data_IF_475047377920
#
_entry.id   IF_475047377920
#
_cell.length_a   1.000
_cell.length_b   1.000
_cell.length_c   1.000
_cell.angle_alpha   90.00
_cell.angle_beta   90.00
_cell.angle_gamma   90.00
#
_symmetry.space_group_name_H-M   'P 1'
#
loop_
_entity.id
_entity.type
_entity.pdbx_description
1 polymer ?
#
# COMPACT_ATOMS: atom_id res chain seq x y z
N UNK A 1 -28.93 -23.65 7.35
CA UNK A 1 -27.54 -22.71 7.47
C UNK A 1 -26.75 -23.60 6.45
N UNK A 2 -26.45 -22.72 5.37
CA UNK A 2 -25.68 -23.22 4.38
C UNK A 2 -23.95 -23.08 4.90
N UNK A 3 -23.01 -23.62 5.14
CA UNK A 3 -21.79 -23.51 5.23
C UNK A 3 -21.47 -23.38 3.47
N UNK A 4 -21.11 -21.87 3.54
CA UNK A 4 -20.38 -21.56 1.94
C UNK A 4 -19.67 -22.49 1.66
N UNK A 5 -18.56 -22.26 2.94
CA UNK A 5 -16.58 -22.70 2.71
C UNK A 5 -16.51 -23.93 2.56
N UNK A 6 -17.43 -24.87 2.95
CA UNK A 6 -17.36 -26.54 3.03
C UNK A 6 -17.79 -26.89 1.62
N UNK A 7 -17.96 -26.16 0.99
CA UNK A 7 -18.05 -26.87 -0.48
C UNK A 7 -17.20 -26.59 -1.74
N UNK A 8 -16.04 -24.99 -1.56
CA UNK A 8 -15.23 -24.75 -2.01
C UNK A 8 -14.34 -26.19 -2.21
N UNK A 9 -14.19 -27.54 -2.95
CA UNK A 9 -13.57 -28.01 -3.54
C UNK A 9 -12.14 -27.39 -4.58
N UNK A 10 -10.65 -27.54 -3.70
CA UNK A 10 -9.61 -26.58 -4.14
C UNK A 10 -8.54 -27.60 -4.47
N UNK A 11 -8.61 -28.04 -6.20
CA UNK A 11 -7.14 -29.07 -6.25
C UNK A 11 -6.27 -28.92 -5.42
N UNK A 12 -5.86 -29.98 -5.12
CA UNK A 12 -4.38 -30.42 -4.44
C UNK A 12 -3.24 -29.65 -5.51
N UNK A 13 -2.31 -29.21 -4.71
CA UNK A 13 -1.39 -28.69 -4.84
C UNK A 13 -2.05 -26.76 -5.50
N UNK A 14 -2.65 -26.39 -4.85
CA UNK A 14 -3.15 -24.67 -5.84
C UNK A 14 -2.01 -23.73 -4.58
N UNK A 15 -1.71 -23.21 -5.51
CA UNK A 15 -1.09 -21.86 -5.13
C UNK A 15 -1.66 -20.55 -4.85
N UNK A 16 -1.63 -20.43 -3.75
CA UNK A 16 -2.75 -18.65 -3.81
C UNK A 16 -1.49 -17.23 -3.63
N UNK A 17 -1.89 -16.79 -3.98
CA UNK A 17 -0.86 -15.36 -4.10
C UNK A 17 -1.87 -14.22 -4.66
N UNK A 18 -1.26 -13.26 -4.48
CA UNK A 18 -1.53 -11.85 -5.10
C UNK A 18 -0.83 -11.34 -5.94
N UNK A 19 -1.31 -9.64 -6.13
CA UNK A 19 -0.40 -8.97 -7.36
C UNK A 19 1.09 -8.87 -7.38
N UNK A 20 1.67 -8.56 -8.76
CA UNK A 20 3.22 -8.12 -8.49
C UNK A 20 3.16 -6.99 -8.02
N UNK A 21 4.74 -6.50 -7.42
CA UNK A 21 5.46 -5.58 -6.56
C UNK A 21 4.35 -5.64 -5.16
N UNK A 22 4.14 -7.07 -4.26
CA UNK A 22 3.18 -6.92 -3.19
C UNK A 22 3.64 -6.07 -2.55
N UNK A 23 2.51 -5.80 -1.33
CA UNK A 23 2.70 -5.17 -0.71
C UNK A 23 1.93 -5.62 0.79
N UNK A 24 1.65 -4.94 1.92
CA UNK A 24 1.32 -6.07 3.14
C UNK A 24 0.40 -6.73 2.93
N UNK A 25 -0.93 -6.44 2.31
CA UNK A 25 -2.07 -6.96 1.89
C UNK A 25 -2.42 -8.28 1.24
N UNK A 26 -1.53 -8.43 -0.23
CA UNK A 26 -0.98 -8.97 -0.76
C UNK A 26 -0.43 -10.11 0.09
N UNK A 27 0.52 -9.86 0.26
CA UNK A 27 1.66 -11.10 1.10
C UNK A 27 0.45 -11.64 2.32
N UNK A 28 -0.08 -10.76 3.01
CA UNK A 28 -1.09 -11.38 4.34
C UNK A 28 -2.16 -12.19 3.94
N UNK A 29 -3.18 -11.44 2.77
CA UNK A 29 -4.26 -12.28 2.20
C UNK A 29 -3.62 -13.46 1.58
N UNK A 30 -2.65 -13.73 1.24
CA UNK A 30 -2.25 -15.01 0.26
C UNK A 30 -2.11 -15.97 1.37
N UNK A 31 -1.30 -15.73 2.59
CA UNK A 31 -0.92 -16.72 3.96
C UNK A 31 -2.37 -16.99 4.63
N UNK A 32 -3.14 -15.99 4.50
CA UNK A 32 -4.48 -16.24 5.28
C UNK A 32 -5.31 -16.85 4.65
N UNK A 33 -5.53 -16.44 3.05
CA UNK A 33 -6.32 -17.71 2.77
C UNK A 33 -6.23 -19.15 2.34
N UNK A 34 -4.53 -19.16 1.98
CA UNK A 34 -4.03 -19.97 2.28
C UNK A 34 -4.47 -21.31 3.25
N UNK A 35 -4.18 -20.22 4.44
CA UNK A 35 -4.29 -21.29 5.79
C UNK A 35 -5.95 -21.18 6.01
N UNK A 36 -6.73 -20.83 5.74
CA UNK A 36 -8.36 -20.63 5.74
C UNK A 36 -8.46 -22.24 4.97
N UNK A 37 -7.98 -22.40 3.46
CA UNK A 37 -8.50 -23.06 2.64
C UNK A 37 -8.01 -24.44 3.27
N UNK A 38 -6.87 -24.39 3.76
CA UNK A 38 -6.22 -25.75 4.07
C UNK A 38 -6.98 -26.54 5.50
N UNK A 39 -7.50 -25.78 6.22
CA UNK A 39 -8.22 -25.84 7.47
C UNK A 39 -9.58 -25.92 6.94
N UNK A 40 -10.61 -26.23 5.35
CA UNK A 40 -11.63 -26.53 5.24
C UNK A 40 -11.06 -27.66 4.01
N UNK A 41 -9.84 -27.93 4.29
CA UNK A 41 -9.96 -29.44 3.35
C UNK A 41 -9.17 -29.20 2.09
N UNK A 42 -8.48 -28.20 1.57
CA UNK A 42 -7.92 -28.04 0.66
C UNK A 42 -5.78 -27.90 1.11
N UNK A 43 -5.54 -28.23 -0.33
CA UNK A 43 -3.97 -28.61 -0.20
C UNK A 43 -3.80 -27.63 -0.89
N UNK A 44 -3.44 -25.65 0.17
CA UNK A 44 -2.76 -24.74 -0.91
C UNK A 44 -1.03 -24.13 -0.05
N UNK A 45 -1.00 -23.77 -0.88
CA UNK A 45 0.45 -23.10 -0.54
C UNK A 45 0.28 -21.95 -0.72
N UNK A 46 1.08 -20.57 0.15
CA UNK A 46 0.49 -19.24 -0.03
C UNK A 46 1.82 -18.65 -0.91
N UNK A 47 2.46 -18.62 -1.78
CA UNK A 47 3.40 -17.72 -3.06
C UNK A 47 3.35 -16.06 -3.35
N UNK A 48 4.43 -15.41 -3.42
CA UNK A 48 4.71 -14.08 -3.66
C UNK A 48 5.55 -13.68 -5.07
N UNK A 49 4.53 -13.05 -6.18
CA UNK A 49 5.06 -12.48 -6.89
C UNK A 49 6.19 -11.43 -7.36
N UNK A 50 6.76 -11.30 -5.85
CA UNK A 50 7.66 -10.75 -5.58
C UNK A 50 8.36 -10.73 -4.13
N UNK A 51 9.51 -9.49 -3.81
CA UNK A 51 9.86 -9.82 -2.26
C UNK A 51 8.99 -8.85 -1.24
N UNK A 52 9.20 -8.98 -0.32
CA UNK A 52 8.20 -7.67 0.48
C UNK A 52 8.84 -6.88 0.73
N UNK A 53 7.83 -5.21 0.92
CA UNK A 53 8.84 -4.42 0.67
C UNK A 53 9.19 -3.81 2.30
N UNK A 54 9.72 -2.90 2.79
CA UNK A 54 9.94 -2.94 4.14
C UNK A 54 9.14 -2.81 5.00
N UNK A 55 7.86 -2.23 4.93
CA UNK A 55 6.73 -2.46 5.36
C UNK A 55 5.80 -3.64 5.80
N UNK A 56 6.04 -4.44 4.72
CA UNK A 56 5.81 -5.95 5.01
C UNK A 56 6.60 -7.00 5.79
N UNK A 57 8.19 -6.62 5.38
CA UNK A 57 8.98 -7.18 5.96
C UNK A 57 8.60 -6.66 7.47
N UNK A 58 8.49 -5.93 8.18
CA UNK A 58 8.56 -5.09 9.31
C UNK A 58 7.27 -6.17 9.98
N UNK A 59 6.07 -6.29 9.89
CA UNK A 59 5.26 -7.03 9.79
C UNK A 59 5.43 -8.82 10.31
N UNK A 60 6.48 -9.53 9.19
CA UNK A 60 6.43 -10.43 9.03
C UNK A 60 7.95 -11.03 10.08
N UNK A 61 8.59 -10.14 10.09
CA UNK A 61 9.19 -9.54 11.34
C UNK A 61 8.64 -9.62 12.54
N UNK A 62 8.02 -9.16 13.20
CA UNK A 62 7.29 -8.56 14.37
C UNK A 62 6.29 -9.88 14.84
N UNK A 63 5.70 -10.34 13.81
CA UNK A 63 4.59 -11.57 14.34
C UNK A 63 5.50 -13.17 13.85
N UNK A 64 7.01 -12.83 13.37
CA UNK A 64 7.59 -14.38 13.09
C UNK A 64 7.56 -15.24 11.92
N UNK A 65 6.66 -14.28 11.05
CA UNK A 65 6.15 -15.69 9.82
C UNK A 65 7.24 -15.47 8.66
N UNK A 66 7.52 -16.28 8.16
CA UNK A 66 8.80 -16.70 7.16
C UNK A 66 7.65 -15.94 5.52
N UNK A 67 8.86 -15.18 5.27
CA UNK A 67 7.76 -15.01 4.14
C UNK A 67 7.63 -15.90 2.69
N UNK A 68 6.21 -15.88 2.03
CA UNK A 68 6.19 -16.79 1.30
C UNK A 68 7.64 -16.75 0.28
N UNK A 69 7.20 -18.00 -0.09
CA UNK A 69 8.59 -17.66 -1.71
C UNK A 69 8.36 -17.10 -2.76
N UNK A 70 8.82 -16.65 -3.69
CA UNK A 70 8.86 -15.80 -4.28
C UNK A 70 8.40 -16.32 -5.69
N UNK A 71 7.79 -16.51 -6.55
CA UNK A 71 7.48 -17.30 -7.86
C UNK A 71 7.06 -15.88 -8.87
N UNK A 72 7.71 -16.69 -10.26
CA UNK A 72 6.75 -15.51 -11.63
C UNK A 72 6.16 -16.64 -12.65
N UNK A 73 5.71 -17.69 -12.19
CA UNK A 73 5.14 -18.35 -12.80
C UNK A 73 4.48 -19.53 -11.98
N UNK A 74 3.70 -20.00 -12.17
CA UNK A 74 2.43 -21.13 -11.44
C UNK A 74 3.39 -22.37 -11.74
N UNK A 75 3.95 -23.42 -10.88
CA UNK A 75 4.28 -24.54 -11.30
C UNK A 75 3.35 -25.84 -10.65
N UNK A 76 1.94 -25.30 -10.91
CA UNK A 76 0.92 -26.08 -10.30
C UNK A 76 -0.15 -25.56 -11.36
N UNK A 77 -1.53 -26.56 -11.56
CA UNK A 77 -2.27 -26.33 -12.73
C UNK A 77 -3.16 -25.81 -12.20
N UNK A 78 -3.24 -24.98 -10.90
CA UNK A 78 -4.63 -24.34 -10.50
C UNK A 78 -3.85 -23.41 -8.99
N UNK A 79 -4.57 -22.52 -9.16
CA UNK A 79 -4.60 -20.86 -8.43
C UNK A 79 -5.39 -20.31 -8.13
N UNK A 80 -5.38 -19.41 -6.97
CA UNK A 80 -6.52 -19.05 -6.06
C UNK A 80 -5.77 -17.28 -6.02
N UNK A 81 -6.35 -16.23 -6.48
CA UNK A 81 -5.75 -14.83 -6.81
C UNK A 81 -6.32 -14.03 -5.12
N UNK A 82 -5.74 -13.34 -4.70
CA UNK A 82 -6.15 -12.55 -3.76
C UNK A 82 -5.73 -11.22 -3.98
N UNK A 83 -6.38 -10.46 -3.81
CA UNK A 83 -6.12 -8.85 -4.00
C UNK A 83 -5.52 -8.28 -5.46
N UNK A 84 -6.12 -9.05 -6.49
CA UNK A 84 -6.37 -8.54 -7.86
C UNK A 84 -6.95 -9.45 -8.67
N UNK A 85 -7.71 -9.11 -9.70
CA UNK A 85 -7.70 -9.94 -10.69
C UNK A 85 -7.70 -9.37 -11.96
N UNK A 86 -6.74 -9.01 -12.12
CA UNK A 86 -5.96 -8.28 -13.38
C UNK A 86 -5.08 -8.87 -14.23
N UNK A 87 -5.15 -9.94 -14.92
CA UNK A 87 -3.69 -10.33 -15.75
C UNK A 87 -2.88 -9.92 -15.68
N UNK A 88 -2.67 -8.81 -16.15
CA UNK A 88 -1.32 -7.83 -15.81
C UNK A 88 -0.71 -7.46 -14.95
N UNK A 89 -1.51 -7.75 -13.71
CA UNK A 89 -1.07 -7.75 -12.13
C UNK A 89 -0.45 -9.46 -11.37
N UNK A 90 -1.11 -10.39 -12.42
CA UNK A 90 -0.50 -11.66 -12.08
C UNK A 90 0.56 -11.94 -12.84
N UNK A 91 0.81 -13.39 -12.59
CA UNK A 91 1.59 -14.74 -12.89
C UNK A 91 1.93 -14.84 -15.09
N UNK A 92 3.13 -14.80 -15.02
CA UNK A 92 3.32 -14.57 -16.42
C UNK A 92 2.43 -15.46 -17.58
N UNK A 93 2.71 -17.05 -16.91
CA UNK A 93 1.25 -18.24 -17.30
C UNK A 93 -0.20 -18.37 -16.52
N UNK A 94 -0.53 -16.93 -16.24
CA UNK A 94 -2.05 -17.31 -15.80
C UNK A 94 -2.66 -17.83 -16.63
N UNK A 95 -2.76 -17.48 -18.21
CA UNK A 95 -3.63 -18.36 -19.39
C UNK A 95 -3.14 -19.83 -19.37
N UNK A 96 -2.40 -20.39 -18.62
CA UNK A 96 -2.23 -21.55 -18.67
C UNK A 96 -2.84 -22.60 -17.37
N UNK A 97 -3.19 -22.00 -16.80
CA UNK A 97 -3.22 -22.29 -15.34
C UNK A 97 -5.18 -22.34 -15.23
N UNK A 98 -5.42 -22.78 -14.18
CA UNK A 98 -6.79 -22.69 -13.92
C UNK A 98 -6.82 -21.57 -12.49
N UNK A 99 -7.80 -20.43 -12.60
CA UNK A 99 -7.94 -19.54 -11.45
C UNK A 99 -9.63 -20.70 -10.96
N UNK A 100 -9.33 -21.09 -9.55
CA UNK A 100 -10.49 -21.76 -8.66
C UNK A 100 -11.15 -20.46 -8.08
N UNK A 101 -10.36 -19.64 -7.10
CA UNK A 101 -10.80 -18.75 -6.30
C UNK A 101 -10.48 -17.24 -6.69
N UNK A 102 -11.39 -16.29 -6.12
CA UNK A 102 -10.72 -14.46 -6.24
C UNK A 102 -11.46 -13.84 -4.64
N UNK A 103 -10.33 -14.13 -4.01
CA UNK A 103 -10.62 -12.37 -2.94
C UNK A 103 -9.89 -11.67 -3.39
N UNK A 104 -11.27 -10.32 -3.70
CA UNK A 104 -10.71 -9.02 -3.83
C UNK A 104 -11.49 -7.58 -3.60
N UNK A 105 -10.83 -6.85 -3.67
CA UNK A 105 -11.56 -5.57 -3.08
C UNK A 105 -11.46 -4.61 -4.02
N UNK A 106 -11.22 -4.50 -5.41
CA UNK A 106 -10.95 -3.84 -6.64
C UNK A 106 -11.64 -3.90 -7.44
N UNK A 107 -11.49 -2.90 -8.29
CA UNK A 107 -12.51 -3.11 -9.54
C UNK A 107 -12.37 -4.40 -10.11
N UNK A 108 -13.29 -4.88 -10.63
CA UNK A 108 -13.46 -6.57 -11.28
C UNK A 108 -12.94 -6.26 -12.84
N UNK A 109 -12.05 -7.09 -13.52
CA UNK A 109 -11.47 -7.43 -14.71
C UNK A 109 -11.06 -8.50 -15.11
N UNK A 110 -11.82 -9.51 -15.00
CA UNK A 110 -11.42 -10.96 -15.22
C UNK A 110 -12.25 -11.48 -16.15
N UNK A 111 -11.47 -11.93 -16.96
CA UNK A 111 -12.84 -13.24 -17.80
C UNK A 111 -11.92 -14.54 -17.80
N UNK A 112 -12.99 -15.78 -17.56
CA UNK A 112 -12.42 -17.04 -17.33
C UNK A 112 -13.80 -17.56 -17.92
N UNK A 113 -13.49 -19.17 -18.39
CA UNK A 113 -13.82 -20.02 -19.13
C UNK A 113 -14.64 -20.90 -18.24
N UNK A 114 -14.42 -21.18 -16.99
CA UNK A 114 -14.68 -22.40 -15.79
C UNK A 114 -15.17 -21.62 -14.97
N UNK A 115 -16.17 -22.39 -14.10
CA UNK A 115 -17.34 -21.45 -12.69
C UNK A 115 -15.89 -21.60 -11.82
N UNK A 116 -15.58 -19.98 -10.97
CA UNK A 116 -15.11 -19.96 -9.95
C UNK A 116 -15.66 -19.28 -8.68
N UNK A 117 -14.83 -19.52 -7.75
CA UNK A 117 -15.62 -18.82 -6.85
C UNK A 117 -15.17 -17.40 -6.59
N UNK A 118 -16.04 -16.81 -6.12
CA UNK A 118 -15.60 -15.37 -6.14
C UNK A 118 -16.03 -14.41 -4.56
N UNK A 119 -14.62 -14.18 -4.30
CA UNK A 119 -15.61 -13.65 -3.03
C UNK A 119 -15.16 -11.84 -3.32
N UNK A 120 -15.67 -10.78 -3.41
CA UNK A 120 -15.49 -9.28 -3.95
C UNK A 120 -16.37 -8.46 -3.19
N UNK A 121 -15.64 -7.58 -2.40
CA UNK A 121 -16.23 -6.39 -1.87
C UNK A 121 -15.52 -5.37 -1.83
N UNK A 122 -16.37 -3.95 -1.56
CA UNK A 122 -14.93 -2.56 -2.01
C UNK A 122 -15.26 -2.51 -0.64
N UNK A 123 -13.92 -3.03 0.70
CA UNK A 123 -13.75 -2.67 1.76
C UNK A 123 -12.48 -2.50 2.00
N UNK A 124 -11.92 -2.02 3.04
CA UNK A 124 -10.32 -1.27 3.03
C UNK A 124 -9.48 -2.24 2.84
N UNK A 125 -9.58 -3.24 2.77
CA UNK A 125 -8.55 -4.23 2.74
C UNK A 125 -9.03 -5.88 2.44
N UNK A 126 -8.42 -6.94 1.49
CA UNK A 126 -8.83 -8.03 1.40
C UNK A 126 -8.76 -9.09 2.58
N UNK A 127 -7.82 -8.84 3.84
CA UNK A 127 -7.90 -9.37 4.84
C UNK A 127 -9.01 -9.06 5.63
N UNK A 128 -9.90 -7.88 5.44
CA UNK A 128 -11.00 -7.83 6.35
C UNK A 128 -11.68 -8.70 5.19
N UNK A 129 -11.93 -9.01 4.25
CA UNK A 129 -12.92 -10.02 3.54
C UNK A 129 -12.59 -11.31 4.16
N UNK A 130 -11.11 -11.38 4.15
CA UNK A 130 -10.73 -12.94 4.66
C UNK A 130 -11.26 -13.13 6.17
N UNK A 131 -10.90 -12.50 7.12
CA UNK A 131 -11.95 -11.95 8.32
C UNK A 131 -13.25 -12.60 8.68
N UNK A 132 -13.76 -11.92 7.73
CA UNK A 132 -15.26 -12.74 7.58
C UNK A 132 -15.59 -14.10 7.13
N UNK A 133 -14.53 -14.47 5.95
CA UNK A 133 -14.61 -15.47 5.59
C UNK A 133 -14.34 -16.66 6.94
N UNK A 134 -13.71 -16.26 7.54
CA UNK A 134 -12.56 -16.93 8.55
C UNK A 134 -14.06 -17.24 9.26
N UNK A 135 -14.54 -16.15 9.78
CA UNK A 135 -16.24 -16.38 11.05
C UNK A 135 -16.94 -17.21 10.39
N UNK A 136 -17.30 -17.08 8.69
CA UNK A 136 -18.08 -18.23 8.11
C UNK A 136 -17.89 -19.58 8.25
N UNK A 137 -16.42 -19.55 7.98
CA UNK A 137 -16.33 -21.41 8.16
C UNK A 137 -16.34 -21.66 9.64
N UNK A 138 -16.26 -21.06 10.71
CA UNK A 138 -15.36 -21.56 11.87
C UNK A 138 -14.44 -21.77 12.57
N UNK A 139 -13.44 -21.43 11.28
CA UNK A 139 -12.10 -21.74 11.57
C UNK A 139 -11.51 -20.39 12.60
N UNK A 140 -10.62 -21.09 13.52
CA UNK A 140 -10.08 -20.11 14.72
C UNK A 140 -8.39 -19.40 13.24
N UNK A 141 -8.37 -18.52 14.10
CA UNK A 141 -7.21 -17.47 13.36
C UNK A 141 -5.90 -17.35 14.36
N UNK A 142 -4.87 -18.22 13.79
CA UNK A 142 -3.26 -18.27 14.52
C UNK A 142 -3.45 -16.94 14.46
N UNK A 143 -2.41 -16.38 15.96
CA UNK A 143 -2.30 -15.13 16.04
C UNK A 143 -0.97 -14.42 15.55
N UNK A 144 -0.41 -15.12 14.39
CA UNK A 144 0.82 -14.58 13.95
C UNK A 144 -0.09 -14.64 12.78
N UNK A 145 -0.87 -15.12 11.75
CA UNK A 145 -1.68 -14.79 10.89
C UNK A 145 -3.19 -13.91 11.02
N UNK A 146 -3.15 -13.90 11.98
CA UNK A 146 -4.19 -12.27 12.71
C UNK A 146 -3.75 -10.80 12.49
N UNK A 147 -2.29 -10.93 12.90
CA UNK A 147 -1.20 -9.81 12.90
C UNK A 147 -0.76 -9.62 11.80
N UNK A 148 -0.34 -10.16 10.77
CA UNK A 148 -0.30 -9.88 9.48
C UNK A 148 -1.58 -9.39 8.85
N UNK A 149 -2.90 -10.16 9.07
CA UNK A 149 -4.13 -9.67 8.70
C UNK A 149 -4.24 -8.36 9.26
N UNK A 150 -3.95 -7.65 10.76
CA UNK A 150 -4.39 -6.26 10.84
C UNK A 150 -3.58 -5.90 10.51
N UNK A 151 -2.08 -6.10 10.15
CA UNK A 151 -0.88 -4.92 9.28
C UNK A 151 -2.12 -4.93 8.01
N UNK A 152 -2.30 -5.60 7.20
CA UNK A 152 -2.46 -5.12 6.14
C UNK A 152 -4.04 -4.24 6.17
N UNK A 153 -4.71 -4.63 6.61
CA UNK A 153 -5.85 -3.43 7.48
C UNK A 153 -5.18 -1.90 7.54
N UNK A 154 -4.41 -1.95 8.63
CA UNK A 154 -3.34 -0.72 8.90
C UNK A 154 -3.04 -0.09 7.72
N UNK A 155 -2.63 -0.70 6.87
CA UNK A 155 -1.37 -0.27 5.56
C UNK A 155 -2.65 0.07 4.68
N UNK A 156 -3.96 -0.91 4.21
CA UNK A 156 -4.41 -0.12 3.16
C UNK A 156 -5.61 1.09 3.72
N UNK A 157 -5.90 1.32 5.11
CA UNK A 157 -6.63 2.11 5.39
C UNK A 157 -5.90 3.12 6.21
N UNK A 158 -4.64 3.15 6.35
CA UNK A 158 -3.51 4.05 6.66
C UNK A 158 -4.27 4.27 8.39
N UNK A 159 -4.11 2.83 8.72
CA UNK A 159 -5.31 3.50 10.49
C UNK A 159 -6.28 4.04 10.45
N UNK A 160 -7.03 3.20 9.51
CA UNK A 160 -8.63 3.67 9.67
C UNK A 160 -8.74 5.23 8.98
N UNK A 161 -7.69 6.25 8.59
CA UNK A 161 -7.71 7.30 7.97
C UNK A 161 -8.03 7.49 6.63
N UNK A 162 -8.00 6.56 5.71
CA UNK A 162 -8.06 6.58 4.30
C UNK A 162 -9.79 6.76 3.87
N UNK A 163 -10.07 7.32 3.33
CA UNK A 163 -11.23 7.25 2.59
C UNK A 163 -11.72 5.88 2.31
N UNK A 164 -10.92 4.97 1.57
CA UNK A 164 -11.21 4.16 1.68
C UNK A 164 -11.78 2.98 2.78
N UNK A 165 -11.77 3.16 3.36
CA UNK A 165 -12.05 2.59 5.05
C UNK A 165 -13.35 2.81 5.11
N UNK A 166 -13.76 1.42 5.26
CA UNK A 166 -15.27 1.13 5.70
C UNK A 166 -15.44 0.93 6.85
N UNK A 167 -17.06 0.67 7.15
CA UNK A 167 -17.63 0.00 8.93
C UNK A 167 -17.23 -1.51 8.79
N UNK A 168 -16.86 -2.14 8.28
CA UNK A 168 -16.16 -3.47 8.43
C UNK A 168 -14.82 -3.84 8.91
N UNK A 169 -14.10 -2.74 8.13
CA UNK A 169 -12.43 -2.73 8.08
C UNK A 169 -12.11 -2.48 10.07
N UNK A 170 -12.39 -1.39 10.81
CA UNK A 170 -12.47 -1.22 12.08
C UNK A 170 -12.95 -2.37 13.06
N UNK A 171 -14.03 -3.54 13.32
CA UNK A 171 -14.29 -4.06 14.20
C UNK A 171 -13.28 -5.44 13.45
N UNK A 172 -13.00 -5.28 12.09
CA UNK A 172 -11.91 -6.49 12.24
C UNK A 172 -10.55 -6.28 12.72
N UNK A 173 -9.90 -5.22 12.19
CA UNK A 173 -9.00 -5.20 13.13
C UNK A 173 -8.76 -5.11 14.24
N UNK A 174 -10.16 -4.27 15.50
CA UNK A 174 -9.84 -4.82 16.76
C UNK A 174 -9.66 -5.64 17.05
N UNK A 175 -11.15 -6.95 16.29
CA UNK A 175 -10.69 -8.20 16.65
C UNK A 175 -9.71 -9.28 16.71
N UNK A 176 -9.01 -8.99 15.31
CA UNK A 176 -7.21 -9.32 14.67
C UNK A 176 -6.22 -9.10 15.98
N UNK A 177 -6.19 -7.34 16.20
CA UNK A 177 -5.44 -7.16 17.17
C UNK A 177 -5.58 -8.04 18.50
N UNK A 178 -6.67 -7.89 19.09
CA UNK A 178 -7.05 -8.51 20.11
C UNK A 178 -6.31 -10.05 19.58
N UNK A 179 -6.33 -10.83 18.77
CA UNK A 179 -6.21 -12.28 18.77
C UNK A 179 -5.32 -12.18 19.02
N UNK A 180 -4.17 -11.14 17.95
CA UNK A 180 -2.95 -11.14 17.72
C UNK A 180 -1.77 -11.03 19.27
N UNK A 181 -2.41 -10.29 20.15
CA UNK A 181 -2.27 -9.81 21.46
C UNK A 181 -1.35 -8.56 21.06
N UNK A 182 -1.83 -7.71 20.22
CA UNK A 182 -1.51 -6.80 20.03
C UNK A 182 -2.70 -5.46 20.78
N UNK A 183 -2.37 -5.23 22.27
CA UNK A 183 -2.40 -4.54 22.91
C UNK A 183 -2.86 -2.66 22.77
N UNK A 184 -1.76 -2.66 22.07
CA UNK A 184 -1.81 -0.98 21.52
C UNK A 184 -1.28 -1.07 19.41
N UNK A 185 -2.14 -1.40 19.10
CA UNK A 185 -2.34 -1.36 17.47
C UNK A 185 -2.14 -0.35 16.97
N UNK A 186 -2.65 1.15 17.76
CA UNK A 186 -2.17 2.24 16.82
C UNK A 186 -0.61 2.48 17.06
N UNK A 187 0.47 2.16 17.96
CA UNK A 187 0.85 3.01 18.01
C UNK A 187 2.57 1.76 17.20
N UNK A 188 1.64 0.31 17.33
CA UNK A 188 2.29 -0.67 16.32
C UNK A 188 1.99 -0.25 14.71
N UNK A 189 0.72 0.29 14.80
CA UNK A 189 0.37 0.74 13.00
C UNK A 189 1.11 2.16 12.41
N UNK A 190 1.34 3.10 13.50
CA UNK A 190 2.52 3.85 13.24
C UNK A 190 3.82 3.69 13.03
N UNK A 191 4.60 2.32 13.76
CA UNK A 191 6.12 2.24 13.56
C UNK A 191 6.12 1.08 12.09
N UNK A 192 4.76 0.12 11.52
CA UNK A 192 4.27 -0.62 10.39
C UNK A 192 4.28 0.89 9.17
N UNK A 193 3.54 1.49 9.78
CA UNK A 193 3.24 2.66 8.39
C UNK A 193 4.92 3.43 8.01
N UNK A 194 5.86 4.36 9.17
CA UNK A 194 7.21 3.76 9.08
C UNK A 194 7.85 3.40 8.56
N UNK A 195 7.99 1.74 9.01
CA UNK A 195 8.60 1.33 8.38
C UNK A 195 8.98 0.98 6.51
N UNK A 196 7.25 1.53 5.84
CA UNK A 196 7.26 1.68 4.81
C UNK A 196 7.42 3.13 3.82
N UNK A 197 7.12 3.71 4.73
CA UNK A 197 7.80 5.45 4.26
C UNK A 197 9.23 5.69 4.49
N UNK A 198 10.15 4.67 5.24
CA UNK A 198 11.56 5.12 5.52
C UNK A 198 12.30 5.14 4.29
N UNK A 199 12.42 6.86 4.84
CA UNK A 199 13.68 7.73 4.19
C UNK A 199 15.09 7.42 4.21
N UNK A 200 15.51 7.09 5.67
CA UNK A 200 16.15 7.09 6.25
C UNK A 200 17.98 6.43 5.25
N UNK A 201 17.53 5.14 4.04
CA UNK A 201 18.32 4.53 3.81
C UNK A 201 18.98 5.44 2.19
N UNK A 202 17.61 7.00 1.68
CA UNK A 202 17.90 7.36 0.52
C UNK A 202 18.90 8.11 0.98
N UNK A 203 19.78 9.07 -0.32
CA UNK A 203 20.51 9.88 -0.14
C UNK A 203 19.51 11.21 -0.32
N UNK A 204 19.73 12.32 -0.20
CA UNK A 204 19.08 13.44 -0.08
C UNK A 204 18.85 13.65 -1.92
N UNK A 205 19.72 13.52 -2.74
CA UNK A 205 19.55 13.07 -4.59
C UNK A 205 18.38 12.08 -4.44
N UNK A 206 18.35 10.83 -3.73
CA UNK A 206 17.86 10.09 -4.45
C UNK A 206 16.30 10.58 -3.58
N UNK A 207 16.13 11.60 -2.76
CA UNK A 207 14.53 11.98 -2.15
C UNK A 207 14.17 12.63 -3.07
N UNK A 208 14.68 13.57 -3.77
CA UNK A 208 14.08 14.25 -4.87
C UNK A 208 13.75 14.50 -5.78
N UNK A 209 14.89 13.59 -6.56
CA UNK A 209 14.41 12.70 -7.92
C UNK A 209 13.24 11.58 -7.70
N UNK A 210 13.22 10.95 -6.91
CA UNK A 210 12.64 9.79 -6.54
C UNK A 210 11.07 9.65 -7.03
N UNK A 211 10.43 10.46 -7.17
CA UNK A 211 8.64 10.98 -7.36
C UNK A 211 9.20 12.34 -8.44
N UNK A 212 9.74 12.76 -8.90
CA UNK A 212 9.79 14.43 -9.38
C UNK A 212 9.35 14.14 -10.97
N UNK A 213 8.77 15.14 -11.46
CA UNK A 213 8.53 15.82 -12.60
C UNK A 213 8.95 16.71 -13.34
N UNK A 214 9.32 17.25 -14.39
CA UNK A 214 8.97 18.77 -14.51
C UNK A 214 8.19 19.40 -15.77
N UNK A 215 8.01 20.80 -15.49
CA UNK A 215 7.11 21.10 -16.01
C UNK A 215 7.64 22.77 -16.57
N UNK A 216 6.94 23.21 -17.80
CA UNK A 216 6.69 24.48 -18.21
C UNK A 216 5.86 25.21 -17.95
N UNK A 217 5.94 26.23 -16.90
CA UNK A 217 4.61 27.15 -16.55
C UNK A 217 4.82 28.66 -17.14
N UNK A 218 4.62 29.14 -18.32
CA UNK A 218 4.64 30.29 -18.57
C UNK A 218 6.37 30.88 -19.19
N UNK A 219 6.76 29.29 -19.60
CA UNK A 219 8.32 29.81 -19.95
C UNK A 219 9.35 29.12 -18.49
N UNK A 220 8.96 29.27 -17.57
CA UNK A 220 9.68 28.82 -16.02
C UNK A 220 9.63 27.79 -16.08
N UNK A 221 11.01 26.75 -15.53
CA UNK A 221 11.10 25.21 -15.57
C UNK A 221 11.17 24.92 -14.55
N UNK A 222 10.19 24.47 -14.05
CA UNK A 222 9.88 23.83 -12.77
C UNK A 222 10.13 22.52 -12.47
N UNK A 223 10.95 22.15 -11.21
CA UNK A 223 11.16 20.76 -11.11
C UNK A 223 10.22 20.30 -9.62
N UNK A 224 9.25 19.37 -9.85
CA UNK A 224 8.10 19.01 -8.88
C UNK A 224 8.37 17.78 -8.33
N UNK A 225 9.08 17.53 -7.34
CA UNK A 225 9.13 16.28 -6.57
C UNK A 225 8.44 16.02 -5.28
N UNK A 226 7.55 14.87 -5.21
CA UNK A 226 7.44 14.62 -4.10
C UNK A 226 7.54 13.22 -3.27
N UNK A 227 7.48 12.95 -2.18
CA UNK A 227 7.84 12.19 -0.84
C UNK A 227 6.56 12.10 -0.44
N UNK A 228 6.07 10.86 0.06
CA UNK A 228 5.39 10.21 1.10
C UNK A 228 5.95 10.06 2.27
N UNK A 229 4.83 10.49 3.32
CA UNK A 229 6.04 9.84 5.12
C UNK A 229 5.12 10.14 6.06
N UNK A 230 5.20 9.44 6.94
CA UNK A 230 4.08 9.51 8.21
C UNK A 230 4.90 10.58 9.21
N UNK A 231 5.84 11.08 9.04
CA UNK A 231 6.95 11.78 10.17
C UNK A 231 6.97 13.26 9.46
N UNK A 232 6.98 14.10 9.01
CA UNK A 232 7.64 15.50 8.16
C UNK A 232 9.01 15.95 8.55
N UNK A 233 8.57 16.30 9.70
CA UNK A 233 9.72 16.78 10.50
C UNK A 233 11.31 15.53 10.18
N UNK A 234 10.84 14.23 10.68
CA UNK A 234 11.80 13.23 9.84
C UNK A 234 12.69 13.86 8.61
N UNK A 235 12.27 14.51 7.60
CA UNK A 235 12.23 14.48 6.45
C UNK A 235 12.95 16.06 6.28
N UNK A 236 12.37 16.76 7.56
CA UNK A 236 12.80 18.13 7.30
C UNK A 236 14.36 18.45 8.11
N UNK A 237 14.22 17.76 8.90
CA UNK A 237 15.56 17.53 10.20
C UNK A 237 16.84 17.04 8.91
N UNK A 238 16.51 17.02 7.35
CA UNK A 238 17.22 16.71 6.25
C UNK A 238 17.15 18.02 5.60
N UNK A 239 17.38 18.97 5.82
CA UNK A 239 16.60 20.22 5.18
C UNK A 239 17.63 20.62 4.31
N UNK A 240 19.09 21.18 5.06
CA UNK A 240 20.16 21.18 4.82
C UNK A 240 20.59 20.45 3.70
N UNK A 241 20.58 19.48 3.76
CA UNK A 241 21.14 18.55 2.48
C UNK A 241 20.38 17.86 1.60
N UNK A 242 19.25 18.21 1.82
CA UNK A 242 18.04 18.40 0.78
C UNK A 242 18.30 19.39 -0.15
N UNK A 243 18.80 20.51 0.41
CA UNK A 243 18.89 22.03 -0.25
C UNK A 243 20.15 21.94 -0.87
N UNK A 244 21.03 21.81 -0.59
CA UNK A 244 22.41 21.17 -1.32
C UNK A 244 22.44 20.69 -2.72
N UNK A 245 21.26 19.39 -2.68
CA UNK A 245 21.05 18.55 -3.80
C UNK A 245 20.38 18.84 -4.33
N UNK A 246 19.13 19.93 -4.73
CA UNK A 246 18.85 20.61 -5.39
C UNK A 246 19.88 21.88 -6.02
N UNK A 247 20.35 22.22 -5.52
CA UNK A 247 21.32 23.16 -5.90
C UNK A 247 22.26 22.44 -7.05
N UNK A 248 22.83 21.55 -6.60
CA UNK A 248 24.20 20.72 -7.43
C UNK A 248 23.23 20.31 -8.58
N UNK A 249 21.80 19.95 -9.19
CA UNK A 249 20.76 19.88 -10.06
C UNK A 249 21.09 20.99 -10.87
N UNK A 250 21.02 21.97 -10.64
CA UNK A 250 20.69 23.63 -11.28
C UNK A 250 19.56 23.64 -12.24
N UNK A 251 18.14 23.51 -11.44
CA UNK A 251 17.42 23.59 -11.41
C UNK A 251 17.24 25.19 -11.46
N UNK A 252 16.23 25.59 -12.36
CA UNK A 252 15.63 26.98 -11.98
C UNK A 252 14.52 27.20 -11.06
N UNK A 253 13.63 26.10 -11.03
CA UNK A 253 12.96 26.49 -9.69
C UNK A 253 12.71 24.72 -9.61
N UNK A 254 12.31 24.80 -8.43
CA UNK A 254 12.32 23.47 -7.61
C UNK A 254 11.32 23.05 -6.58
N UNK A 255 10.48 22.76 -6.12
CA UNK A 255 9.50 22.76 -5.08
C UNK A 255 9.47 20.96 -4.70
N UNK A 256 9.92 20.90 -3.78
CA UNK A 256 9.90 19.65 -2.97
C UNK A 256 8.58 19.45 -2.26
N UNK A 257 7.80 18.63 -2.37
CA UNK A 257 6.90 17.97 -1.50
C UNK A 257 6.77 17.03 -0.86
N UNK A 258 6.73 17.16 0.42
CA UNK A 258 6.70 16.23 1.77
C UNK A 258 5.10 16.11 1.84
N UNK A 259 4.59 15.33 1.50
CA UNK A 259 2.84 14.55 2.31
C UNK A 259 3.17 14.05 3.52
N UNK A 260 2.09 14.01 4.23
CA UNK A 260 1.74 13.47 5.66
C UNK A 260 1.06 12.71 4.83
N UNK A 261 0.66 11.39 4.74
CA UNK A 261 -0.06 10.43 4.39
C UNK A 261 -1.28 9.96 5.57
N UNK A 262 -0.37 10.27 6.81
CA UNK A 262 -2.01 9.98 7.97
C UNK A 262 -2.78 10.92 7.87
N UNK A 263 -2.38 12.40 7.93
CA UNK A 263 -2.87 13.52 8.06
C UNK A 263 -3.46 14.58 7.02
N UNK A 264 -3.01 14.04 6.15
CA UNK A 264 -3.79 14.36 4.98
C UNK A 264 -3.13 15.94 4.95
N UNK A 265 -2.06 16.37 4.91
CA UNK A 265 -1.07 17.80 4.68
C UNK A 265 -0.23 17.50 3.99
N UNK A 266 0.82 18.75 3.41
CA UNK A 266 2.19 18.52 3.13
C UNK A 266 2.67 19.54 3.53
N UNK A 267 4.15 19.93 3.47
CA UNK A 267 5.09 21.19 3.42
C UNK A 267 5.27 21.03 2.46
N UNK A 268 5.46 21.85 1.87
CA UNK A 268 6.88 21.86 0.36
C UNK A 268 8.11 23.15 0.69
N UNK A 269 9.54 22.08 0.32
CA UNK A 269 10.45 23.10 0.67
C UNK A 269 10.73 23.94 -1.07
N UNK A 270 10.92 24.79 -1.69
CA UNK A 270 11.63 25.65 -2.33
C UNK A 270 12.55 26.53 -2.45
N UNK A 271 12.98 26.08 -3.96
CA UNK A 271 14.42 27.01 -3.96
C UNK A 271 13.98 27.22 -5.66
N UNK A 272 14.26 28.52 -5.58
CA UNK A 272 13.98 29.16 -6.94
C UNK A 272 13.82 30.81 -6.67
N UNK A 273 13.34 31.57 -8.02
CA UNK A 273 13.40 33.00 -8.07
C UNK A 273 11.43 33.40 -8.22
N UNK A 274 10.40 32.38 -8.01
CA UNK A 274 9.00 32.86 -8.15
C UNK A 274 8.90 32.42 -6.94
N UNK A 275 9.02 33.28 -5.95
CA UNK A 275 8.42 32.78 -4.14
C UNK A 275 6.97 33.90 -4.53
N UNK A 276 6.50 34.06 -5.01
CA UNK A 276 5.49 35.18 -5.09
C UNK A 276 4.42 34.31 -5.58
N UNK A 277 4.97 33.83 -7.34
CA UNK A 277 4.27 32.67 -7.50
C UNK A 277 3.74 31.43 -6.67
N UNK A 278 4.81 31.28 -5.92
CA UNK A 278 4.46 30.25 -4.75
C UNK A 278 3.67 30.51 -3.66
N UNK A 279 3.60 31.34 -2.79
CA UNK A 279 2.64 32.26 -1.69
C UNK A 279 1.58 32.32 -2.41
N UNK A 280 1.06 33.02 -3.82
CA UNK A 280 0.19 32.97 -4.29
C UNK A 280 -0.73 31.61 -4.45
N UNK A 281 -0.25 30.79 -5.33
CA UNK A 281 -0.48 29.50 -5.82
C UNK A 281 -1.45 28.93 -4.16
N UNK A 282 -0.34 28.73 -3.03
CA UNK A 282 -0.92 28.53 -2.11
C UNK A 282 -1.72 28.91 -0.61
N UNK A 283 -1.91 30.24 -1.01
CA UNK A 283 -2.37 31.12 -0.01
C UNK A 283 -1.02 31.21 1.36
N UNK A 284 -0.31 30.68 1.30
CA UNK A 284 0.60 30.78 2.39
C UNK A 284 2.33 31.60 2.44
N UNK A 285 3.04 31.72 3.22
CA UNK A 285 4.37 32.01 2.76
C UNK A 285 5.32 31.62 3.27
N UNK A 286 6.29 31.89 2.76
CA UNK A 286 8.06 31.24 2.61
C UNK A 286 8.38 31.66 3.33
N UNK A 287 8.43 30.34 4.67
CA UNK A 287 9.48 31.14 5.87
C UNK A 287 10.87 29.73 5.53
N UNK A 288 12.19 30.65 5.39
CA UNK A 288 13.17 29.35 5.77
C UNK A 288 12.83 28.76 4.10
N UNK A 289 13.08 28.55 3.65
CA UNK A 289 12.54 28.00 1.96
C UNK A 289 11.05 27.16 2.21
N UNK A 290 10.31 27.43 3.32
CA UNK A 290 9.13 26.02 3.50
C UNK A 290 8.19 26.84 3.17
N UNK A 291 7.17 26.03 2.82
CA UNK A 291 5.12 26.47 2.73
C UNK A 291 4.61 25.38 3.47
N UNK A 292 3.19 25.98 3.94
CA UNK A 292 2.63 24.63 4.80
C UNK A 292 1.63 24.96 3.73
N UNK A 293 1.09 23.63 3.35
CA UNK A 293 0.21 22.70 2.49
C UNK A 293 -0.75 22.19 2.77
N UNK A 294 -1.83 23.19 3.50
CA UNK A 294 -2.62 22.22 4.36
C UNK A 294 -4.11 21.59 3.15
N UNK A 295 -3.97 20.07 3.52
CA UNK A 295 -4.90 18.88 2.67
C UNK A 295 -4.53 19.18 1.24
N UNK A 296 -3.33 19.33 1.41
CA UNK A 296 -2.49 18.85 -0.10
C UNK A 296 -1.88 17.31 0.09
N UNK A 297 -2.16 16.58 -0.83
CA UNK A 297 -1.81 15.14 -0.83
C UNK A 297 -1.37 14.71 -2.48
N UNK A 298 -1.85 15.20 -3.34
CA UNK A 298 -1.58 15.16 -4.98
C UNK A 298 -0.49 16.32 -5.81
N UNK A 299 0.15 15.86 -6.22
CA UNK A 299 1.03 16.73 -7.12
C UNK A 299 0.17 17.14 -8.02
N UNK A 300 -0.54 16.19 -8.38
CA UNK A 300 -0.81 16.70 -10.30
C UNK A 300 -2.36 17.21 -9.90
N UNK A 301 -2.92 16.77 -8.91
CA UNK A 301 -4.28 17.31 -8.61
C UNK A 301 -4.58 18.85 -7.85
N UNK A 302 -3.59 18.78 -7.16
CA UNK A 302 -3.26 20.42 -6.14
C UNK A 302 -1.77 21.15 -6.18
N UNK A 303 -0.95 20.19 -6.45
CA UNK A 303 0.01 21.58 -6.28
C UNK A 303 0.24 21.99 -7.98
N UNK A 304 -0.12 21.13 -8.84
CA UNK A 304 0.59 21.69 -10.34
C UNK A 304 -0.68 23.15 -10.59
N UNK A 305 -1.59 22.79 -11.01
CA UNK A 305 -2.88 23.35 -11.33
C UNK A 305 -2.68 24.54 -10.60
N UNK A 306 -2.91 24.70 -9.49
CA UNK A 306 -2.80 26.07 -8.88
C UNK A 306 -1.63 26.89 -9.03
N UNK A 307 -0.18 26.50 -9.25
CA UNK A 307 0.78 26.82 -9.58
C UNK A 307 0.94 27.46 -11.17
N UNK A 308 0.38 26.56 -11.90
CA UNK A 308 0.17 26.94 -13.55
C UNK A 308 -0.86 28.51 -13.30
N UNK A 309 -1.40 28.61 -12.82
CA UNK A 309 -2.43 29.66 -12.87
C UNK A 309 -1.37 30.95 -12.39
N UNK A 310 -0.30 30.87 -11.95
CA UNK A 310 0.63 32.16 -11.29
C UNK A 310 0.95 32.86 -12.81
N UNK A 311 1.22 31.98 -13.44
CA UNK A 311 2.57 32.33 -14.90
C UNK A 311 1.31 32.15 -15.96
#
# INVERSE_FOLDING_TARGET
MYKILGDIRIMANTLVFGHKNPDTDTIASAIAASYLLNKTGNDTEAVAQGTPNAETQFALDYFSVKAPRVITSADTSTVVLVDHNEEAQSIDNLADVTVEAIYDHHKFSFTNTTPLYITAKPWGSVTTILYYEFKQADVMIPADIAGLMASAIISDTLLLKSPTTTTYDQPALEALAQIAGLEDYENYGLDLLKAGTDLSSRTDKELIDGDAKSFDMGGHQFRIGQVNTVDIDEVLSRQDGIQAAIQEENYEDFLFVITDILNSNSKALYLGDANQAIEGAFNGKLVDNIIDLPGVVSRKKQVVPPLEKQF
#
